data_IF_795600079847
#
_entry.id   IF_795600079847
#
_cell.length_a   1.000
_cell.length_b   1.000
_cell.length_c   1.000
_cell.angle_alpha   90.00
_cell.angle_beta   90.00
_cell.angle_gamma   90.00
#
_symmetry.space_group_name_H-M   'P 1'
#
loop_
_entity.id
_entity.type
_entity.pdbx_description
1 polymer ?
#
# COMPACT_ATOMS: atom_id res chain seq x y z
N UNK A 1 -33.45 0.47 5.74
CA UNK A 1 -32.30 -0.15 6.23
C UNK A 1 -31.18 0.41 5.26
N UNK A 2 -30.00 0.75 5.36
CA UNK A 2 -29.37 1.17 4.65
C UNK A 2 -28.40 0.26 3.78
N UNK A 3 -28.05 0.27 2.28
CA UNK A 3 -27.97 -0.52 1.51
C UNK A 3 -26.52 -1.25 1.63
N UNK A 4 -26.35 -2.56 1.71
CA UNK A 4 -25.02 -3.20 1.74
C UNK A 4 -24.10 -3.38 1.26
N UNK A 5 -22.99 -2.69 0.97
CA UNK A 5 -21.79 -2.77 0.46
C UNK A 5 -20.74 -3.77 0.75
N UNK A 6 -20.63 -4.75 -0.09
CA UNK A 6 -19.71 -6.00 0.30
C UNK A 6 -18.62 -5.40 -0.47
N UNK A 7 -17.31 -5.37 0.56
CA UNK A 7 -16.14 -5.74 0.34
C UNK A 7 -15.69 -7.46 0.30
N UNK A 8 -15.19 -7.68 -1.10
CA UNK A 8 -15.34 -8.83 -1.19
C UNK A 8 -13.46 -9.16 -1.80
N UNK A 9 -12.72 -9.67 -1.16
CA UNK A 9 -11.33 -10.57 -0.79
C UNK A 9 -10.68 -12.16 -0.85
N UNK A 10 -10.86 -12.47 -1.84
CA UNK A 10 -10.00 -13.82 -1.18
C UNK A 10 -8.42 -13.77 -0.93
N UNK A 11 -7.79 -12.86 -0.70
CA UNK A 11 -6.19 -12.51 -0.29
C UNK A 11 -5.89 -11.70 0.53
N UNK A 12 -6.89 -10.43 0.56
CA UNK A 12 -6.46 -9.42 1.81
C UNK A 12 -6.62 -9.65 3.28
N UNK A 13 -6.32 -9.15 4.10
CA UNK A 13 -6.28 -10.02 5.82
C UNK A 13 -7.95 -8.98 6.24
N UNK A 14 -8.60 -9.41 7.31
CA UNK A 14 -9.53 -8.68 7.98
C UNK A 14 -9.47 -7.21 8.20
N UNK A 15 -8.10 -6.73 8.38
CA UNK A 15 -8.05 -5.49 8.83
C UNK A 15 -7.05 -4.62 8.08
N UNK A 16 -6.69 -5.15 6.54
CA UNK A 16 -6.60 -4.31 5.60
C UNK A 16 -6.76 -3.40 5.43
N UNK A 17 -4.94 -2.50 5.21
CA UNK A 17 -5.01 -0.64 5.52
C UNK A 17 -6.14 -0.21 4.28
N UNK A 18 -6.04 -0.91 3.15
CA UNK A 18 -6.76 0.05 2.08
C UNK A 18 -8.51 0.01 2.06
N UNK A 19 -8.78 -2.00 1.89
CA UNK A 19 -10.46 -2.28 1.93
C UNK A 19 -10.73 -1.63 3.26
N UNK A 20 -10.36 -2.09 4.65
CA UNK A 20 -11.48 -2.21 5.44
C UNK A 20 -10.87 -0.86 6.28
N UNK A 21 -9.72 0.05 6.62
CA UNK A 21 -9.56 0.69 7.68
C UNK A 21 -9.69 2.38 6.50
N UNK A 22 -9.78 2.31 5.08
CA UNK A 22 -9.89 3.68 4.40
C UNK A 22 -11.47 3.77 3.64
N UNK A 23 -11.15 2.63 2.58
CA UNK A 23 -12.28 2.63 1.40
C UNK A 23 -13.42 1.71 2.69
N UNK A 24 -13.13 1.00 3.31
CA UNK A 24 -14.90 0.53 4.10
C UNK A 24 -15.42 1.58 5.28
N UNK A 25 -14.18 2.09 5.54
CA UNK A 25 -14.34 3.03 6.80
C UNK A 25 -14.88 4.26 6.12
N UNK A 26 -14.89 4.93 5.23
CA UNK A 26 -15.45 5.82 4.70
C UNK A 26 -16.69 5.80 4.23
N UNK A 27 -16.86 4.35 3.85
CA UNK A 27 -18.48 4.31 3.25
C UNK A 27 -19.34 3.64 4.51
N UNK A 28 -18.61 3.05 5.46
CA UNK A 28 -19.75 3.03 6.98
C UNK A 28 -19.61 4.88 7.62
N UNK A 29 -18.59 5.28 7.54
CA UNK A 29 -19.09 7.11 8.31
C UNK A 29 -20.05 7.49 6.89
N UNK A 30 -20.20 7.17 5.96
CA UNK A 30 -21.05 7.75 5.39
C UNK A 30 -22.52 7.31 5.18
N UNK A 31 -22.83 6.46 5.99
CA UNK A 31 -24.29 6.01 6.40
C UNK A 31 -24.61 4.60 5.80
N UNK A 32 -23.51 3.65 4.64
CA UNK A 32 -23.41 2.74 4.17
C UNK A 32 -23.66 1.16 5.15
N UNK A 33 -24.20 0.41 5.35
CA UNK A 33 -23.59 -0.79 6.22
C UNK A 33 -22.65 -1.39 5.12
N UNK A 34 -21.49 -1.56 5.44
CA UNK A 34 -20.22 -2.42 5.05
C UNK A 34 -19.67 -3.33 5.82
N UNK A 35 -19.79 -4.42 4.68
CA UNK A 35 -18.79 -5.96 5.38
C UNK A 35 -17.94 -6.25 4.79
N UNK A 36 -16.73 -6.24 5.11
CA UNK A 36 -15.74 -6.81 4.27
C UNK A 36 -15.68 -8.69 4.52
N UNK A 37 -15.98 -9.13 3.37
CA UNK A 37 -15.72 -11.04 3.33
C UNK A 37 -14.68 -11.37 2.73
N UNK A 38 -13.70 -11.59 3.60
CA UNK A 38 -12.23 -12.41 3.37
C UNK A 38 -11.91 -13.55 3.99
N UNK A 39 -10.70 -14.24 3.30
CA UNK A 39 -10.06 -15.33 4.50
C UNK A 39 -9.92 -15.28 5.45
N UNK A 40 -9.82 -15.65 6.36
CA UNK A 40 -9.12 -15.99 8.22
C UNK A 40 -9.79 -17.31 8.67
N UNK A 41 -9.96 -17.08 10.00
CA UNK A 41 -10.00 -18.43 11.07
C UNK A 41 -11.65 -19.33 10.47
N UNK A 42 -12.74 -18.42 10.14
CA UNK A 42 -13.94 -18.41 10.02
C UNK A 42 -14.51 -18.30 11.08
N UNK A 43 -16.01 -17.48 10.37
CA UNK A 43 -16.80 -16.47 11.00
C UNK A 43 -16.93 -15.37 11.31
N UNK A 44 -17.49 -14.66 12.38
CA UNK A 44 -17.50 -13.49 12.47
C UNK A 44 -16.95 -12.73 13.14
N UNK A 45 -15.57 -11.64 13.07
CA UNK A 45 -14.69 -11.15 13.93
C UNK A 45 -15.67 -9.87 14.16
N UNK A 46 -14.37 -8.91 15.63
CA UNK A 46 -14.99 -7.60 15.94
C UNK A 46 -15.00 -6.59 14.50
N UNK A 47 -15.77 -6.07 14.62
CA UNK A 47 -15.62 -4.95 13.63
C UNK A 47 -14.70 -4.11 13.52
N UNK A 48 -14.13 -3.47 12.19
CA UNK A 48 -12.94 -2.27 12.52
C UNK A 48 -13.33 -1.37 11.68
N UNK A 49 -13.03 0.18 12.44
CA UNK A 49 -13.59 1.15 11.75
C UNK A 49 -14.87 1.03 11.30
N UNK A 50 -16.02 0.64 11.84
CA UNK A 50 -17.59 0.63 11.37
C UNK A 50 -17.97 -1.00 10.26
N UNK A 51 -16.61 -1.51 9.89
CA UNK A 51 -17.07 -1.88 8.63
C UNK A 51 -17.17 -3.57 9.73
N UNK A 52 -18.43 -4.14 9.39
CA UNK A 52 -18.66 -5.50 10.09
C UNK A 52 -17.55 -6.80 9.35
N UNK A 53 -16.95 -7.83 9.86
CA UNK A 53 -15.88 -8.23 9.37
C UNK A 53 -16.30 -9.61 9.41
N UNK A 54 -16.55 -10.63 8.07
CA UNK A 54 -16.68 -12.18 7.93
C UNK A 54 -15.64 -13.10 7.50
N UNK A 55 -15.13 -13.94 8.10
CA UNK A 55 -13.52 -14.74 7.12
C UNK A 55 -14.60 -15.80 7.13
N UNK A 56 -13.79 -16.62 6.12
CA UNK A 56 -13.91 -17.70 5.80
C UNK A 56 -12.52 -18.57 5.78
N UNK A 57 -12.48 -19.48 6.39
CA UNK A 57 -11.70 -20.67 6.96
C UNK A 57 -11.40 -21.48 5.03
N UNK A 58 -10.26 -21.62 4.59
CA UNK A 58 -9.99 -22.94 3.63
C UNK A 58 -8.95 -23.29 3.41
N UNK A 59 -8.43 -24.26 3.03
CA UNK A 59 -7.08 -24.79 2.79
C UNK A 59 -5.86 -24.44 1.48
N UNK A 60 -6.90 -23.50 0.94
CA UNK A 60 -6.38 -22.36 -0.17
C UNK A 60 -7.50 -21.56 -1.05
N UNK A 61 -6.24 -20.55 -1.35
CA UNK A 61 -7.61 -19.44 -2.17
C UNK A 61 -8.57 -20.26 -3.48
N UNK A 62 -8.25 -21.24 -3.75
CA UNK A 62 -9.06 -21.75 -4.79
C UNK A 62 -10.23 -22.52 -4.29
N UNK A 63 -10.09 -23.35 -3.25
CA UNK A 63 -11.22 -23.87 -2.34
C UNK A 63 -12.51 -22.40 -1.89
N UNK A 64 -11.67 -20.96 -1.71
CA UNK A 64 -12.90 -20.24 -1.36
C UNK A 64 -13.50 -19.98 -2.44
N UNK A 65 -13.52 -19.78 -3.34
CA UNK A 65 -14.57 -19.91 -4.25
C UNK A 65 -16.01 -19.68 -4.58
N UNK A 66 -15.74 -21.23 -3.95
CA UNK A 66 -17.13 -21.65 -3.70
C UNK A 66 -17.98 -21.30 -2.40
N UNK A 67 -17.56 -21.38 -1.56
CA UNK A 67 -17.68 -20.70 -0.20
C UNK A 67 -18.09 -18.84 0.17
N UNK A 68 -17.44 -18.25 -0.89
CA UNK A 68 -17.33 -16.71 -1.48
C UNK A 68 -18.68 -17.19 -1.99
N UNK A 69 -19.02 -17.11 -3.09
CA UNK A 69 -20.00 -17.70 -4.20
C UNK A 69 -21.44 -17.56 -3.54
N UNK A 70 -21.26 -19.09 -2.41
CA UNK A 70 -22.49 -18.74 -1.47
C UNK A 70 -23.08 -17.90 -0.84
N UNK A 71 -21.59 -16.87 -0.32
CA UNK A 71 -21.89 -16.43 0.32
C UNK A 71 -22.68 -15.22 0.20
N UNK A 72 -21.76 -14.50 -0.56
CA UNK A 72 -21.98 -13.45 -1.66
C UNK A 72 -23.85 -13.81 -1.84
N UNK A 73 -24.21 -14.53 -2.46
CA UNK A 73 -25.44 -14.70 -2.80
C UNK A 73 -27.00 -14.55 -1.89
N UNK A 74 -26.07 -15.34 -0.62
CA UNK A 74 -27.37 -14.96 0.64
C UNK A 74 -26.97 -13.79 1.35
N UNK A 75 -25.90 -13.13 0.74
CA UNK A 75 -26.23 -11.83 1.61
C UNK A 75 -27.13 -10.42 0.90
N UNK A 76 -27.11 -10.67 -0.38
CA UNK A 76 -27.73 -9.86 -1.53
C UNK A 76 -27.45 -8.56 -0.94
N UNK A 77 -26.06 -8.16 -1.35
CA UNK A 77 -25.47 -6.60 -1.24
C UNK A 77 -25.68 -5.44 -2.19
N UNK A 78 -26.05 -4.44 -1.97
CA UNK A 78 -26.60 -3.33 -3.00
C UNK A 78 -25.27 -3.28 -4.44
N UNK A 79 -24.09 -3.52 -3.46
CA UNK A 79 -22.92 -3.33 -4.21
C UNK A 79 -21.94 -4.39 -4.19
N UNK A 80 -21.00 -4.65 -4.74
CA UNK A 80 -19.74 -5.71 -4.37
C UNK A 80 -18.70 -5.04 -5.15
N UNK A 81 -17.73 -4.76 -3.69
CA UNK A 81 -16.36 -4.07 -4.48
C UNK A 81 -15.62 -5.14 -3.98
N UNK A 82 -14.66 -5.21 -5.38
CA UNK A 82 -14.08 -6.83 -5.22
C UNK A 82 -12.27 -6.03 -5.49
N UNK A 83 -11.88 -6.63 -4.59
CA UNK A 83 -10.07 -6.11 -4.47
C UNK A 83 -8.89 -7.02 -5.62
N UNK A 84 -9.26 -8.01 -5.93
CA UNK A 84 -8.35 -8.75 -7.18
C UNK A 84 -9.07 -9.66 -7.92
N UNK A 85 -8.33 -10.18 -9.31
CA UNK A 85 -9.34 -10.28 -10.29
C UNK A 85 -9.17 -11.87 -10.00
N UNK A 86 -9.61 -12.52 -9.50
CA UNK A 86 -10.63 -14.05 -9.03
C UNK A 86 -11.83 -13.24 -8.28
N UNK A 87 -11.67 -12.14 -7.42
CA UNK A 87 -12.96 -11.80 -6.42
C UNK A 87 -13.82 -10.79 -7.57
N UNK A 88 -13.21 -10.19 -8.74
CA UNK A 88 -13.86 -9.68 -9.88
C UNK A 88 -14.44 -10.57 -10.56
N UNK A 89 -14.04 -11.77 -10.67
CA UNK A 89 -14.76 -12.80 -11.64
C UNK A 89 -16.27 -13.04 -10.74
N UNK A 90 -15.92 -13.48 -9.32
CA UNK A 90 -17.44 -13.26 -8.74
C UNK A 90 -17.78 -12.87 -8.57
N UNK A 91 -17.62 -11.32 -7.94
CA UNK A 91 -18.57 -9.96 -8.44
C UNK A 91 -19.10 -9.82 -9.41
N UNK A 92 -18.40 -10.10 -10.61
CA UNK A 92 -19.59 -10.00 -11.81
C UNK A 92 -20.41 -10.33 -12.14
N UNK A 93 -20.23 -11.93 -11.87
CA UNK A 93 -21.33 -12.62 -11.85
C UNK A 93 -22.30 -12.69 -10.73
N UNK A 94 -21.80 -12.54 -9.58
CA UNK A 94 -23.18 -12.45 -8.34
C UNK A 94 -23.41 -10.97 -8.95
N UNK A 95 -23.27 -9.82 -8.92
CA UNK A 95 -23.94 -8.92 -9.08
C UNK A 95 -25.15 -8.72 -10.39
N UNK A 96 -24.42 -9.41 -11.90
CA UNK A 96 -25.46 -9.40 -12.86
C UNK A 96 -26.52 -10.56 -11.94
N UNK A 97 -26.74 -11.41 -11.30
CA UNK A 97 -27.59 -12.92 -10.56
C UNK A 97 -28.40 -12.08 -9.88
N UNK A 98 -28.10 -11.14 -8.87
CA UNK A 98 -28.56 -10.47 -7.90
C UNK A 98 -29.15 -9.00 -8.06
N UNK A 99 -29.02 -8.15 -9.04
CA UNK A 99 -29.31 -7.27 -9.33
C UNK A 99 -28.53 -5.97 -8.76
N UNK A 100 -27.50 -6.64 -8.85
CA UNK A 100 -26.69 -5.78 -7.81
C UNK A 100 -25.16 -4.53 -8.77
N UNK A 101 -24.56 -3.48 -7.86
CA UNK A 101 -23.89 -3.43 -8.90
C UNK A 101 -22.41 -3.51 -8.13
N UNK A 102 -21.27 -4.00 -9.25
CA UNK A 102 -20.15 -4.63 -9.35
C UNK A 102 -18.57 -3.38 -9.16
N UNK A 103 -18.19 -2.97 -8.30
CA UNK A 103 -17.10 -2.25 -8.41
C UNK A 103 -15.89 -3.10 -8.32
N UNK A 104 -14.80 -3.00 -9.27
CA UNK A 104 -13.61 -3.52 -9.23
C UNK A 104 -12.55 -2.54 -8.97
N UNK A 105 -11.92 -2.87 -7.89
CA UNK A 105 -10.25 -2.09 -7.15
C UNK A 105 -9.61 -2.80 -7.69
N UNK A 106 -8.66 -2.12 -8.35
CA UNK A 106 -7.48 -2.01 -9.56
C UNK A 106 -6.38 -2.29 -8.50
N UNK A 107 -5.80 -2.33 -7.74
CA UNK A 107 -4.55 -2.42 -6.47
C UNK A 107 -2.94 -1.77 -7.54
N UNK A 108 -2.80 -3.21 -8.61
CA UNK A 108 -1.78 -3.12 -9.18
C UNK A 108 -1.74 -3.42 -10.38
N UNK A 109 -0.60 -3.43 -11.20
CA UNK A 109 -0.34 -3.78 -13.30
C UNK A 109 -0.13 -5.08 -12.77
N UNK A 110 -1.17 -5.54 -12.83
CA UNK A 110 -1.54 -7.35 -13.26
C UNK A 110 -0.60 -8.09 -13.93
N UNK A 111 -0.53 -7.35 -15.44
CA UNK A 111 0.42 -7.91 -16.13
C UNK A 111 1.49 -8.40 -15.79
N UNK A 112 2.14 -7.25 -15.78
CA UNK A 112 3.74 -7.47 -15.05
C UNK A 112 3.49 -8.52 -13.66
N UNK A 113 2.40 -8.96 -12.84
CA UNK A 113 3.38 -9.66 -12.42
C UNK A 113 3.28 -11.51 -12.98
N UNK A 114 3.12 -11.00 -13.85
CA UNK A 114 3.32 -12.85 -14.65
C UNK A 114 4.87 -12.55 -14.83
N UNK A 115 6.19 -11.48 -14.93
CA UNK A 115 7.45 -11.83 -15.41
C UNK A 115 8.03 -12.01 -14.26
N UNK A 116 7.38 -12.44 -13.11
CA UNK A 116 8.34 -13.37 -11.93
C UNK A 116 7.94 -14.47 -12.07
N UNK A 117 6.75 -15.18 -12.94
CA UNK A 117 6.71 -16.48 -13.14
C UNK A 117 6.70 -17.22 -14.43
N UNK A 118 7.31 -16.35 -15.87
CA UNK A 118 7.14 -16.78 -16.49
C UNK A 118 8.19 -16.49 -17.47
N UNK A 119 8.94 -17.47 -18.47
CA UNK A 119 10.29 -17.49 -19.43
C UNK A 119 9.79 -16.21 -20.19
N UNK A 120 10.83 -15.61 -20.18
CA UNK A 120 11.25 -13.81 -20.52
C UNK A 120 10.50 -13.79 -22.49
N UNK A 121 10.64 -15.32 -23.36
CA UNK A 121 10.20 -15.10 -24.54
C UNK A 121 8.16 -15.24 -24.27
N UNK A 122 7.85 -15.91 -23.04
CA UNK A 122 6.24 -15.94 -22.69
C UNK A 122 5.86 -14.83 -22.29
N UNK A 123 6.30 -13.78 -21.84
CA UNK A 123 5.95 -13.00 -21.05
C UNK A 123 5.02 -11.97 -21.95
N UNK A 124 5.54 -11.14 -23.39
CA UNK A 124 4.66 -10.17 -23.89
C UNK A 124 2.99 -10.94 -24.64
N UNK A 125 3.36 -12.61 -24.48
CA UNK A 125 1.96 -12.94 -24.96
C UNK A 125 0.95 -13.31 -23.65
N UNK A 126 1.68 -13.38 -22.90
CA UNK A 126 0.53 -13.84 -21.40
C UNK A 126 0.31 -12.60 -20.80
N UNK A 127 1.08 -11.81 -20.94
CA UNK A 127 0.84 -10.23 -20.61
C UNK A 127 -0.29 -9.59 -21.56
N UNK A 128 -0.64 -9.96 -22.91
CA UNK A 128 -1.95 -9.20 -23.78
C UNK A 128 -2.89 -10.48 -23.44
N UNK A 129 -2.67 -11.62 -23.00
CA UNK A 129 -3.66 -12.94 -23.25
C UNK A 129 -4.37 -11.97 -21.42
N UNK A 130 -3.46 -11.81 -20.54
CA UNK A 130 -4.23 -11.18 -19.39
C UNK A 130 -4.71 -10.17 -19.34
N UNK A 131 -4.07 -9.04 -20.07
CA UNK A 131 -4.90 -7.93 -20.45
C UNK A 131 -5.85 -8.23 -20.96
N UNK A 132 -6.25 -9.26 -22.08
CA UNK A 132 -7.67 -9.43 -22.77
C UNK A 132 -8.87 -9.84 -21.75
N UNK A 133 -8.32 -10.76 -20.91
CA UNK A 133 -9.19 -11.31 -19.40
C UNK A 133 -9.64 -10.51 -18.72
N UNK A 134 -8.66 -9.48 -18.33
CA UNK A 134 -9.22 -8.48 -17.42
C UNK A 134 -9.60 -7.12 -17.92
N UNK A 135 -9.90 -6.61 -18.89
CA UNK A 135 -10.54 -6.06 -19.80
C UNK A 135 -12.10 -6.67 -19.97
N UNK A 136 -12.24 -7.94 -20.55
CA UNK A 136 -13.25 -8.61 -20.69
C UNK A 136 -14.42 -8.85 -18.90
N UNK A 137 -13.54 -8.91 -18.27
CA UNK A 137 -14.00 -8.91 -16.77
C UNK A 137 -14.66 -7.28 -16.63
N UNK A 138 -13.46 -6.38 -16.90
CA UNK A 138 -13.52 -5.26 -16.40
C UNK A 138 -15.15 -4.17 -17.18
N UNK A 139 -15.16 -4.88 -18.44
CA UNK A 139 -16.64 -4.63 -19.38
C UNK A 139 -17.97 -4.33 -18.55
N UNK A 140 -17.67 -5.95 -17.77
CA UNK A 140 -19.21 -5.94 -16.84
C UNK A 140 -19.22 -5.70 -15.81
N UNK A 141 -18.28 -4.74 -15.27
CA UNK A 141 -18.45 -3.93 -13.93
C UNK A 141 -19.15 -2.51 -14.31
N UNK A 142 -19.75 -2.04 -13.18
CA UNK A 142 -20.19 -0.76 -13.09
C UNK A 142 -19.32 -0.13 -13.05
N UNK A 143 -18.39 -0.13 -12.45
CA UNK A 143 -17.49 0.75 -12.21
C UNK A 143 -15.97 -0.12 -11.75
N UNK A 144 -14.96 1.17 -12.04
CA UNK A 144 -13.55 0.32 -11.62
C UNK A 144 -12.48 1.68 -10.91
N UNK A 145 -11.84 1.54 -9.39
CA UNK A 145 -10.86 1.91 -8.99
C UNK A 145 -9.96 1.99 -9.04
N UNK A 146 -9.29 2.70 -9.21
CA UNK A 146 -7.54 2.54 -9.33
C UNK A 146 -7.34 3.14 -8.33
N UNK A 147 -5.57 2.29 -7.19
CA UNK A 147 -5.61 2.84 -6.08
C UNK A 147 -3.83 3.13 -6.71
N UNK A 148 -3.86 3.66 -7.88
CA UNK A 148 -2.51 4.37 -8.20
C UNK A 148 -2.90 4.97 -10.07
N UNK A 149 -2.13 6.22 -9.91
CA UNK A 149 -2.18 6.32 -11.49
C UNK A 149 -1.44 5.68 -12.26
N UNK A 150 -1.94 5.64 -13.03
CA UNK A 150 -1.04 4.85 -14.75
C UNK A 150 -2.03 3.52 -14.77
N UNK A 151 -3.00 3.34 -14.02
CA UNK A 151 -3.31 1.90 -14.08
C UNK A 151 -5.15 2.03 -14.98
N UNK A 152 -5.29 3.09 -14.88
CA UNK A 152 -6.47 3.30 -16.08
C UNK A 152 -6.18 3.01 -17.54
N UNK A 153 -4.70 3.10 -17.88
CA UNK A 153 -4.49 2.54 -19.10
C UNK A 153 -4.86 1.45 -19.01
N UNK A 154 -5.00 0.36 -18.78
CA UNK A 154 -5.15 -1.13 -18.81
C UNK A 154 -6.51 -0.94 -19.11
N UNK A 155 -7.55 0.05 -19.12
CA UNK A 155 -8.71 -0.71 -19.09
C UNK A 155 -9.63 0.93 -19.94
N UNK A 156 -8.96 0.93 -21.26
CA UNK A 156 -9.27 1.97 -22.16
C UNK A 156 -10.86 2.11 -22.48
N UNK A 157 -11.62 2.50 -22.65
CA UNK A 157 -12.65 3.25 -22.49
C UNK A 157 -13.62 2.45 -21.84
N UNK A 158 -13.24 2.25 -20.58
CA UNK A 158 -14.37 1.85 -19.42
C UNK A 158 -15.20 3.02 -19.26
N UNK A 159 -16.45 3.27 -19.09
CA UNK A 159 -17.33 4.49 -19.39
C UNK A 159 -16.92 5.44 -17.86
N UNK A 160 -17.18 4.03 -16.58
CA UNK A 160 -16.66 4.73 -15.32
C UNK A 160 -15.36 4.47 -14.16
N UNK A 161 -14.30 5.22 -14.03
CA UNK A 161 -13.16 5.09 -13.91
C UNK A 161 -13.18 5.80 -12.60
N UNK A 162 -12.63 5.61 -11.51
CA UNK A 162 -12.29 6.70 -10.55
C UNK A 162 -10.87 6.79 -10.08
N UNK A 163 -9.78 7.06 -9.72
CA UNK A 163 -8.37 7.27 -8.91
C UNK A 163 -9.01 7.54 -7.64
N UNK A 164 -8.91 6.42 -6.83
CA UNK A 164 -8.78 6.73 -5.58
C UNK A 164 -7.83 5.58 -4.89
N UNK A 165 -6.83 6.91 -4.79
CA UNK A 165 -4.86 6.35 -4.27
C UNK A 165 -4.95 6.12 -2.74
N UNK A 166 -3.91 5.89 -2.22
CA UNK A 166 -3.40 5.44 -0.92
C UNK A 166 -2.72 6.14 -0.54
N UNK A 167 -3.54 7.72 -0.36
CA UNK A 167 -3.23 8.78 0.74
C UNK A 167 -3.03 8.61 1.59
N UNK A 168 -2.82 9.69 2.63
CA UNK A 168 -2.32 9.25 3.98
C UNK A 168 -3.76 9.29 4.56
N UNK A 169 -3.70 8.52 5.49
CA UNK A 169 -4.52 7.99 6.45
C UNK A 169 -4.19 8.77 7.86
N UNK A 170 -4.10 9.94 8.32
CA UNK A 170 -3.55 10.26 9.71
C UNK A 170 -4.66 9.95 10.77
N UNK A 171 -3.81 9.01 11.52
CA UNK A 171 -4.60 8.76 12.97
C UNK A 171 -5.11 10.16 13.66
N UNK A 172 -6.15 10.20 14.66
CA UNK A 172 -6.08 11.15 15.40
C UNK A 172 -5.14 11.43 16.91
N UNK A 173 -4.33 12.32 17.02
CA UNK A 173 -3.26 12.16 18.02
C UNK A 173 -2.00 11.66 17.87
N UNK A 174 -1.74 11.36 16.30
CA UNK A 174 -0.43 10.83 15.98
C UNK A 174 0.61 11.54 16.43
N UNK A 175 1.60 11.43 16.84
CA UNK A 175 2.56 12.44 17.94
C UNK A 175 3.76 12.83 16.36
N UNK A 176 4.21 14.01 16.23
CA UNK A 176 4.93 14.32 15.03
C UNK A 176 6.46 14.37 15.58
N UNK A 177 7.53 14.29 14.92
CA UNK A 177 8.66 13.75 15.17
C UNK A 177 9.45 15.08 15.42
N UNK A 178 9.73 15.51 16.71
CA UNK A 178 10.68 16.70 16.98
C UNK A 178 12.07 16.58 16.14
N UNK A 179 12.80 17.30 15.27
CA UNK A 179 14.11 16.95 14.79
C UNK A 179 15.04 18.58 15.63
N UNK A 180 15.85 17.02 16.09
CA UNK A 180 17.34 17.77 17.07
C UNK A 180 18.27 17.61 16.57
N UNK A 181 19.65 18.30 17.37
CA UNK A 181 21.09 17.56 16.83
C UNK A 181 21.38 16.57 17.48
N UNK A 182 21.75 15.43 16.21
CA UNK A 182 22.64 14.26 17.81
C UNK A 182 22.61 12.98 16.24
N UNK A 183 22.67 11.61 16.44
CA UNK A 183 22.84 10.93 15.60
C UNK A 183 21.74 10.32 14.86
N UNK A 184 21.58 9.78 13.25
CA UNK A 184 21.00 9.76 13.12
C UNK A 184 20.52 8.34 13.13
N UNK A 185 18.65 8.17 12.95
CA UNK A 185 17.99 7.06 13.00
C UNK A 185 17.54 6.61 11.35
N UNK A 186 17.87 5.82 10.45
CA UNK A 186 17.34 5.84 9.56
C UNK A 186 16.09 4.63 9.38
N UNK A 187 14.72 4.70 9.24
CA UNK A 187 13.67 3.85 9.09
C UNK A 187 13.39 3.50 7.96
N UNK A 188 13.15 2.54 8.16
CA UNK A 188 12.59 1.20 7.06
C UNK A 188 11.27 0.76 8.22
N UNK A 189 10.39 0.80 6.87
CA UNK A 189 8.56 0.95 7.48
C UNK A 189 7.70 -0.49 7.21
N UNK A 190 7.66 -1.72 7.13
CA UNK A 190 6.33 -2.86 6.23
C UNK A 190 7.21 -3.48 6.12
N UNK A 191 7.16 -4.16 4.44
CA UNK A 191 7.53 -5.31 4.12
C UNK A 191 8.87 -4.84 3.71
N UNK A 192 10.40 -5.77 3.99
CA UNK A 192 11.27 -5.90 3.50
C UNK A 192 11.78 -6.90 2.56
N UNK A 193 12.80 -6.96 1.92
CA UNK A 193 13.09 -7.80 0.85
C UNK A 193 14.21 -7.32 0.17
N UNK A 194 15.02 -8.05 -0.89
CA UNK A 194 16.19 -7.65 -2.00
C UNK A 194 15.44 -6.77 -2.90
N UNK A 195 14.13 -6.93 -3.35
CA UNK A 195 13.17 -5.35 -4.01
C UNK A 195 13.04 -4.55 -3.34
N UNK A 196 13.12 -4.51 -2.05
CA UNK A 196 12.96 -3.40 -1.50
C UNK A 196 13.99 -2.86 -0.96
N UNK A 197 15.15 -3.50 -1.52
CA UNK A 197 16.27 -2.48 -1.62
C UNK A 197 17.21 -2.69 -0.17
N UNK A 198 17.06 -3.10 0.29
CA UNK A 198 18.23 -4.09 2.08
C UNK A 198 19.35 -3.81 1.94
N UNK A 199 20.05 -4.60 0.36
CA UNK A 199 21.61 -4.79 0.05
C UNK A 199 21.91 -3.32 -0.17
N UNK A 200 21.68 -2.34 -1.04
CA UNK A 200 21.56 -1.01 -1.16
C UNK A 200 21.53 -0.31 0.49
N UNK A 201 20.73 -0.53 0.90
CA UNK A 201 20.30 0.12 2.39
C UNK A 201 21.47 -0.45 3.71
N UNK A 202 22.14 -1.30 3.64
CA UNK A 202 22.92 -2.07 4.32
C UNK A 202 24.49 -1.15 3.36
N UNK A 203 24.67 -1.23 2.29
CA UNK A 203 25.77 -0.68 1.58
C UNK A 203 25.79 1.06 2.05
N UNK A 204 24.31 1.53 2.11
CA UNK A 204 24.50 3.13 2.17
C UNK A 204 24.77 3.74 3.69
N UNK A 205 24.45 2.27 5.02
CA UNK A 205 24.32 2.35 6.10
C UNK A 205 26.20 2.45 6.01
N UNK A 206 26.84 1.44 5.77
CA UNK A 206 28.42 1.56 5.83
C UNK A 206 29.28 2.63 5.72
N UNK A 207 28.53 3.63 4.22
CA UNK A 207 28.75 4.89 4.30
C UNK A 207 29.00 6.10 4.92
N UNK A 208 27.73 5.94 5.93
CA UNK A 208 27.15 6.84 6.84
C UNK A 208 27.79 6.47 7.80
N UNK A 209 28.00 7.61 8.74
CA UNK A 209 28.56 7.95 10.08
C UNK A 209 28.61 6.99 11.22
N UNK A 210 29.46 6.47 11.80
CA UNK A 210 29.16 5.66 12.88
C UNK A 210 28.52 5.21 13.69
N UNK A 211 27.97 6.42 13.87
CA UNK A 211 26.59 6.59 14.95
C UNK A 211 25.41 6.56 14.47
N UNK A 212 25.31 6.34 13.17
CA UNK A 212 24.00 6.40 11.78
C UNK A 212 23.20 5.30 12.65
N UNK A 213 22.18 4.90 12.92
CA UNK A 213 21.65 3.57 13.17
C UNK A 213 20.47 3.34 11.81
N UNK A 214 20.34 2.11 11.76
CA UNK A 214 18.97 1.70 11.39
C UNK A 214 18.15 0.85 11.69
N UNK A 215 16.83 1.16 11.99
CA UNK A 215 15.42 1.35 12.66
C UNK A 215 14.95 0.32 11.63
N UNK A 216 14.23 -1.00 11.87
CA UNK A 216 13.67 -1.79 11.11
C UNK A 216 12.60 -2.29 11.35
N UNK A 217 11.28 -1.46 11.22
CA UNK A 217 9.82 -2.33 11.52
C UNK A 217 8.89 -2.79 10.61
N UNK A 218 8.91 -4.67 10.55
CA UNK A 218 8.13 -4.96 9.88
C UNK A 218 8.36 -6.31 9.73
N UNK A 219 8.51 -7.21 8.41
CA UNK A 219 9.23 -8.08 8.30
C UNK A 219 9.53 -8.72 6.76
N UNK A 220 10.55 -9.80 7.05
CA UNK A 220 10.94 -10.33 5.63
C UNK A 220 9.71 -10.82 4.54
N UNK A 221 9.76 -10.52 3.85
CA UNK A 221 8.91 -11.32 2.53
C UNK A 221 9.46 -12.29 1.59
N UNK A 222 10.39 -12.27 1.26
CA UNK A 222 10.88 -12.77 0.60
C UNK A 222 12.12 -14.01 1.31
N UNK A 223 11.93 -14.14 2.59
CA UNK A 223 13.20 -15.34 2.68
C UNK A 223 14.30 -14.67 3.31
N UNK A 224 14.57 -13.80 2.61
CA UNK A 224 15.90 -12.92 2.95
C UNK A 224 16.59 -12.84 4.05
N UNK A 225 15.82 -12.97 5.09
CA UNK A 225 16.49 -12.25 6.80
C UNK A 225 17.45 -12.85 6.97
N UNK A 226 18.02 -14.36 6.90
CA UNK A 226 19.59 -14.47 6.90
C UNK A 226 20.34 -14.27 6.56
N UNK A 227 20.30 -14.07 4.92
CA UNK A 227 20.96 -13.41 3.95
C UNK A 227 21.63 -11.79 4.60
N UNK A 228 20.55 -11.20 4.76
CA UNK A 228 20.80 -9.31 5.32
C UNK A 228 21.27 -9.80 6.54
N UNK A 229 21.16 -10.48 7.38
CA UNK A 229 21.81 -10.56 8.89
C UNK A 229 23.58 -11.16 8.76
N UNK A 230 23.95 -11.95 7.90
CA UNK A 230 24.74 -12.60 7.23
C UNK A 230 25.78 -10.90 6.81
N UNK A 231 25.03 -10.03 5.53
CA UNK A 231 25.84 -8.91 5.30
C UNK A 231 25.83 -8.11 6.49
N UNK A 232 25.36 -7.81 7.25
CA UNK A 232 25.10 -6.87 8.39
C UNK A 232 26.39 -7.26 9.33
N UNK A 233 26.52 -8.23 9.43
CA UNK A 233 27.71 -9.05 10.36
C UNK A 233 29.08 -9.09 9.38
N UNK A 234 29.07 -9.28 8.23
CA UNK A 234 30.03 -9.26 7.51
C UNK A 234 30.64 -7.40 6.96
N UNK A 235 29.57 -6.83 7.03
CA UNK A 235 29.82 -5.09 7.49
C UNK A 235 30.20 -4.62 8.76
N UNK A 236 30.13 -5.48 9.62
CA UNK A 236 30.33 -4.56 10.89
C UNK A 236 29.07 -3.74 11.14
N UNK A 237 28.11 -4.11 10.53
CA UNK A 237 27.00 -3.77 10.97
C UNK A 237 26.41 -3.80 12.03
N UNK A 238 25.66 -4.87 12.65
CA UNK A 238 25.17 -5.61 13.73
C UNK A 238 24.94 -4.69 14.48
N UNK A 239 25.83 -3.91 15.33
CA UNK A 239 25.63 -2.74 16.38
C UNK A 239 24.52 -1.72 15.99
N UNK A 240 24.25 -1.51 14.59
CA UNK A 240 23.98 -0.19 13.92
C UNK A 240 22.24 -0.56 13.96
N UNK A 241 21.62 -1.77 13.81
CA UNK A 241 20.84 -2.36 13.11
C UNK A 241 19.83 -2.95 14.31
N UNK A 242 18.69 -2.75 14.21
CA UNK A 242 17.30 -2.95 14.99
C UNK A 242 16.41 -3.27 14.10
N UNK A 243 16.07 -4.61 14.53
CA UNK A 243 15.05 -5.76 13.56
C UNK A 243 13.83 -5.62 14.83
N UNK A 244 13.43 -4.70 14.56
CA UNK A 244 11.94 -4.62 15.66
C UNK A 244 10.53 -5.53 15.08
N UNK A 245 10.57 -6.56 14.20
CA UNK A 245 9.68 -7.18 13.54
C UNK A 245 8.52 -6.37 13.40
N UNK A 246 7.30 -7.14 13.11
CA UNK A 246 5.87 -6.83 12.72
C UNK A 246 5.64 -6.39 13.91
N UNK A 247 4.79 -5.21 14.08
CA UNK A 247 3.83 -4.83 14.92
C UNK A 247 2.19 -4.31 14.66
N UNK A 248 1.26 -3.89 15.14
CA UNK A 248 0.36 -3.55 14.96
C UNK A 248 0.59 -1.90 14.53
N UNK A 249 -0.32 -1.19 13.12
CA UNK A 249 0.20 0.29 12.96
C UNK A 249 0.56 1.28 13.46
N UNK A 250 -0.50 1.48 14.52
CA UNK A 250 -0.39 2.12 15.27
C UNK A 250 0.58 2.00 16.22
N UNK A 251 1.24 1.21 16.95
CA UNK A 251 2.76 0.83 17.51
C UNK A 251 3.27 1.07 16.76
N UNK A 252 3.75 1.05 15.41
CA UNK A 252 5.00 0.62 14.42
C UNK A 252 5.13 2.31 13.90
N UNK A 253 3.43 3.29 14.31
CA UNK A 253 3.49 3.98 13.94
C UNK A 253 4.37 5.05 15.11
N UNK A 254 3.78 5.02 16.43
CA UNK A 254 3.89 5.88 17.67
C UNK A 254 5.70 5.54 18.05
N UNK A 255 6.33 3.71 17.85
CA UNK A 255 7.83 3.83 18.00
C UNK A 255 8.33 5.01 16.60
N UNK A 256 8.10 4.95 15.67
CA UNK A 256 8.42 5.58 14.44
C UNK A 256 8.66 6.91 14.97
N UNK A 257 7.87 7.73 15.08
CA UNK A 257 7.68 9.17 15.74
C UNK A 257 8.63 9.13 17.05
N UNK A 258 8.71 8.03 17.52
CA UNK A 258 9.63 8.52 18.68
C UNK A 258 11.16 8.37 18.65
N UNK A 259 11.46 7.77 17.28
CA UNK A 259 12.58 7.08 17.66
C UNK A 259 13.83 7.59 16.12
N UNK A 260 12.60 7.68 14.88
CA UNK A 260 13.56 7.65 13.59
C UNK A 260 13.27 8.72 13.21
N UNK A 261 14.39 9.66 12.36
CA UNK A 261 14.84 10.90 12.02
C UNK A 261 14.83 10.78 10.50
N UNK A 262 14.28 9.83 9.45
CA UNK A 262 14.42 9.72 8.03
C UNK A 262 14.07 8.41 8.15
N UNK A 263 13.00 8.76 7.08
CA UNK A 263 12.11 7.68 6.32
C UNK A 263 12.78 7.12 5.04
N UNK A 264 12.98 5.84 4.49
CA UNK A 264 13.23 5.44 3.82
C UNK A 264 12.85 4.63 2.90
N UNK A 265 12.65 4.71 1.67
CA UNK A 265 11.57 4.23 0.54
C UNK A 265 12.72 3.54 -0.57
N UNK A 266 13.38 2.33 -0.54
CA UNK A 266 14.40 2.19 -1.10
C UNK A 266 14.26 0.97 -2.05
N UNK A 267 13.25 0.54 -2.90
CA UNK A 267 12.41 -0.30 -3.56
C UNK A 267 13.41 -0.24 -4.75
N UNK A 268 13.78 -1.35 -6.13
CA UNK A 268 14.50 -1.50 -6.53
C UNK A 268 13.37 -0.98 -7.88
N UNK A 269 14.91 -0.58 -9.04
CA UNK A 269 13.85 -0.36 -10.29
C UNK A 269 13.79 -1.73 -11.23
N UNK A 270 13.50 -2.15 -12.31
CA UNK A 270 13.10 -3.29 -12.82
C UNK A 270 11.97 -4.09 -12.70
N UNK A 271 11.06 -3.35 -12.42
CA UNK A 271 9.03 -3.89 -12.23
C UNK A 271 8.37 -2.68 -12.50
N UNK A 272 7.47 -2.91 -13.21
CA UNK A 272 6.48 -1.98 -13.76
C UNK A 272 5.70 -1.48 -12.29
N UNK A 273 5.71 -2.34 -11.14
CA UNK A 273 4.52 -2.12 -10.18
C UNK A 273 5.34 -1.32 -9.12
N UNK A 274 6.72 -1.72 -9.28
CA UNK A 274 7.49 -0.41 -8.60
C UNK A 274 7.74 1.16 -8.75
N UNK A 275 7.85 1.11 -10.41
CA UNK A 275 7.90 2.45 -11.57
C UNK A 275 6.54 2.71 -11.08
N UNK A 276 5.19 2.05 -11.01
CA UNK A 276 4.00 2.87 -10.64
C UNK A 276 3.48 2.44 -8.90
N UNK A 277 4.86 2.57 -8.21
CA UNK A 277 4.26 2.06 -6.85
C UNK A 277 4.24 3.70 -5.96
N UNK A 278 3.04 3.12 -5.42
CA UNK A 278 2.58 4.00 -4.19
C UNK A 278 1.91 3.47 -2.70
N UNK A 279 3.41 3.36 -2.17
CA UNK A 279 3.44 2.31 -0.74
C UNK A 279 2.85 3.45 0.36
N UNK A 280 2.30 2.66 1.14
CA UNK A 280 1.78 3.76 2.66
C UNK A 280 2.42 4.16 3.30
N UNK A 281 4.69 3.53 3.18
CA UNK A 281 4.96 4.26 4.61
C UNK A 281 5.81 5.22 3.89
N UNK A 282 5.47 5.67 2.54
CA UNK A 282 5.13 7.12 2.14
C UNK A 282 4.53 7.98 2.88
N UNK A 283 3.51 7.98 2.74
CA UNK A 283 2.34 8.66 3.62
C UNK A 283 2.41 8.68 5.19
N UNK A 284 2.85 7.26 5.90
CA UNK A 284 3.42 7.40 6.92
C UNK A 284 4.49 7.80 7.42
N UNK A 285 5.32 8.16 6.82
CA UNK A 285 6.65 9.01 7.26
C UNK A 285 6.75 10.36 7.05
N UNK A 286 5.40 10.62 6.01
CA UNK A 286 5.12 12.40 6.11
C UNK A 286 3.97 12.47 6.91
N UNK A 287 3.08 12.23 7.72
CA UNK A 287 2.01 11.74 8.57
C UNK A 287 2.85 12.24 10.08
N UNK A 288 4.25 11.27 9.70
CA UNK A 288 4.98 11.66 11.19
C UNK A 288 5.73 12.64 11.45
N UNK A 289 6.21 13.79 10.01
CA UNK A 289 7.25 14.76 9.73
C UNK A 289 8.54 14.20 9.34
N UNK A 290 8.33 13.11 9.06
CA UNK A 290 9.84 12.80 8.51
C UNK A 290 10.14 12.86 7.42
N UNK A 291 11.55 13.38 6.65
CA UNK A 291 11.94 13.40 5.67
C UNK A 291 12.04 12.08 4.80
N UNK A 292 11.74 12.54 3.83
CA UNK A 292 11.77 11.07 3.00
C UNK A 292 12.87 10.92 1.97
N UNK A 293 13.86 9.50 2.19
CA UNK A 293 14.73 9.61 0.69
C UNK A 293 13.63 8.06 -0.17
N UNK A 294 13.55 8.73 -1.16
CA UNK A 294 12.56 7.92 -1.89
C UNK A 294 13.38 7.91 -3.49
N UNK A 295 12.78 6.56 -4.46
CA UNK A 295 13.68 6.67 -5.77
C UNK A 295 13.08 7.24 -7.04
N UNK A 296 13.86 8.55 -7.46
CA UNK A 296 13.36 9.07 -8.42
C UNK A 296 12.74 8.40 -9.42
N UNK A 297 12.80 7.17 -9.86
CA UNK A 297 12.28 6.09 -10.74
C UNK A 297 10.68 6.06 -11.07
N UNK A 298 10.29 6.38 -9.28
CA UNK A 298 8.81 6.03 -9.18
C UNK A 298 7.52 7.26 -9.66
N UNK A 299 7.49 7.10 -10.63
CA UNK A 299 6.66 8.29 -11.12
C UNK A 299 5.38 8.36 -10.02
N UNK A 300 5.13 7.95 -9.35
CA UNK A 300 3.74 8.46 -8.79
C UNK A 300 4.35 9.07 -7.40
N UNK A 301 5.86 8.09 -6.35
CA UNK A 301 6.34 8.58 -5.41
C UNK A 301 7.22 10.14 -5.67
N UNK A 302 7.92 10.11 -6.82
CA UNK A 302 8.63 11.49 -7.12
C UNK A 302 7.63 12.33 -7.21
N UNK A 303 6.31 12.49 -7.87
CA UNK A 303 5.78 13.90 -8.02
C UNK A 303 5.28 13.91 -6.64
N UNK A 304 4.85 13.23 -5.62
CA UNK A 304 4.43 13.32 -4.41
C UNK A 304 5.62 14.07 -3.36
N UNK A 305 6.69 13.38 -3.80
CA UNK A 305 7.94 13.92 -3.14
C UNK A 305 8.16 15.24 -3.62
N UNK A 306 8.50 15.75 -4.53
CA UNK A 306 8.52 16.71 -5.11
C UNK A 306 7.27 17.96 -4.90
N UNK A 307 5.97 17.25 -4.93
CA UNK A 307 5.38 18.02 -4.86
C UNK A 307 4.51 18.74 -3.42
N UNK A 308 4.91 17.86 -2.46
CA UNK A 308 5.23 18.04 -1.21
C UNK A 308 6.35 18.49 -0.31
N UNK A 309 7.35 18.69 -1.34
CA UNK A 309 8.68 19.13 -0.72
C UNK A 309 9.47 18.24 0.33
N UNK A 310 9.00 16.89 0.67
CA UNK A 310 8.73 16.41 2.02
C UNK A 310 9.57 15.28 2.19
N UNK A 311 11.31 15.63 0.86
CA UNK A 311 12.10 14.68 0.93
C UNK A 311 13.34 14.81 -0.18
N UNK A 312 14.02 13.92 -0.35
CA UNK A 312 15.24 13.86 -1.49
C UNK A 312 14.77 12.56 -2.21
N UNK A 313 15.16 12.84 -3.74
CA UNK A 313 14.89 11.85 -5.04
C UNK A 313 16.31 11.47 -5.22
N UNK A 314 16.38 9.95 -5.56
CA UNK A 314 17.79 9.31 -5.23
C UNK A 314 17.92 7.85 -6.68
N UNK A 315 18.89 8.19 -7.30
CA UNK A 315 18.81 6.99 -7.65
C UNK A 315 19.61 6.06 -6.46
N UNK A 316 18.25 4.75 -6.44
CA UNK A 316 18.10 3.79 -4.97
C UNK A 316 19.44 2.70 -5.29
N UNK A 317 19.93 2.78 -6.77
CA UNK A 317 20.74 1.45 -6.91
C UNK A 317 21.95 2.04 -6.53
N UNK A 318 22.21 2.99 -6.41
CA UNK A 318 23.87 3.43 -5.90
C UNK A 318 23.74 4.29 -4.36
N UNK A 319 24.45 2.95 -3.92
CA UNK A 319 24.17 3.27 -2.18
C UNK A 319 25.18 5.04 -1.83
N UNK A 320 26.32 5.22 -2.54
CA UNK A 320 26.71 6.37 -2.22
C UNK A 320 25.61 7.87 -2.52
N UNK A 321 24.44 7.44 -3.20
CA UNK A 321 23.58 8.75 -3.35
C UNK A 321 22.87 8.90 -2.08
N UNK A 322 22.48 7.50 -1.78
CA UNK A 322 21.69 7.25 -0.32
C UNK A 322 22.28 8.07 0.69
N UNK A 323 23.91 7.60 0.99
CA UNK A 323 24.79 8.22 1.77
C UNK A 323 24.45 9.51 1.79
N UNK A 324 24.51 10.17 0.88
CA UNK A 324 24.54 11.54 0.38
C UNK A 324 23.76 12.70 0.92
N UNK A 325 22.81 11.81 0.19
CA UNK A 325 20.95 12.30 1.00
C UNK A 325 20.76 12.30 2.33
N UNK A 326 21.80 11.30 3.32
CA UNK A 326 21.27 10.87 4.53
C UNK A 326 22.57 12.09 5.40
N UNK A 327 23.40 12.11 4.41
CA UNK A 327 24.65 13.34 4.76
C UNK A 327 23.71 14.96 4.55
N UNK A 328 22.93 15.18 3.72
CA UNK A 328 22.37 16.35 3.64
C UNK A 328 21.49 16.57 4.73
N UNK A 329 20.07 15.29 5.40
CA UNK A 329 19.45 15.33 6.43
C UNK A 329 20.60 15.04 7.61
N UNK A 330 21.77 15.40 7.94
CA UNK A 330 22.72 15.66 9.22
C UNK A 330 22.00 17.09 9.75
N UNK A 331 21.94 17.85 9.01
CA UNK A 331 21.25 19.41 9.57
C UNK A 331 19.40 19.37 9.64
N UNK A 332 19.21 19.10 11.56
CA UNK A 332 17.99 19.18 12.14
C UNK A 332 16.93 20.25 11.79
N UNK A 333 18.22 21.47 11.25
CA UNK A 333 16.63 22.22 9.88
C UNK A 333 16.08 21.75 8.71
N UNK A 334 17.12 21.19 8.30
CA UNK A 334 16.58 20.89 6.87
C UNK A 334 15.76 19.61 7.18
N UNK A 335 15.77 18.98 8.27
CA UNK A 335 15.10 17.78 8.24
C UNK A 335 13.74 18.32 8.78
N UNK A 336 13.66 19.24 9.96
CA UNK A 336 12.37 19.95 10.39
C UNK A 336 11.69 20.65 9.35
N UNK A 337 12.31 21.07 8.33
CA UNK A 337 11.48 22.18 7.11
C UNK A 337 10.89 21.06 6.81
N UNK A 338 11.64 19.57 5.87
CA UNK A 338 11.34 18.56 5.27
C UNK A 338 9.97 18.09 5.44
N UNK A 339 10.07 17.66 6.86
CA UNK A 339 9.30 16.84 7.74
C UNK A 339 8.06 17.57 7.87
N UNK A 340 7.90 19.15 8.22
CA UNK A 340 6.78 19.65 8.33
C UNK A 340 6.21 20.03 7.04
N UNK A 341 6.96 20.09 5.55
CA UNK A 341 6.04 20.05 4.13
C UNK A 341 5.55 18.84 4.24
N UNK A 342 6.03 17.53 4.44
CA UNK A 342 5.07 16.15 4.17
C UNK A 342 3.95 16.62 5.45
N UNK A 343 4.11 17.04 6.81
CA UNK A 343 3.25 16.45 7.61
C UNK A 343 2.46 17.32 7.39
N UNK A 344 2.09 18.57 6.92
CA UNK A 344 1.22 19.28 6.35
C UNK A 344 0.36 18.48 5.02
N UNK A 345 0.98 18.59 3.96
CA UNK A 345 0.58 17.70 2.75
C UNK A 345 -0.38 16.74 2.88
N UNK A 346 0.92 16.11 4.06
CA UNK A 346 -0.32 14.33 4.61
C UNK A 346 -1.62 14.95 4.91
N UNK A 347 -2.04 15.64 5.72
CA UNK A 347 -3.12 16.44 6.22
C UNK A 347 -3.87 17.40 5.07
N UNK A 348 -3.42 18.03 4.16
CA UNK A 348 -4.06 18.29 3.14
C UNK A 348 -4.22 17.57 1.78
N UNK A 349 -3.53 17.97 0.54
CA UNK A 349 -3.66 17.46 -0.08
C UNK A 349 -3.16 15.86 -0.85
N UNK A 350 -2.56 15.17 0.02
CA UNK A 350 -2.07 13.67 -0.09
C UNK A 350 -2.72 13.47 0.95
N UNK A 351 -4.06 13.60 2.02
CA UNK A 351 -4.56 13.23 2.60
C UNK A 351 -5.88 12.39 2.09
N UNK A 352 -6.05 11.39 2.89
CA UNK A 352 -7.11 10.72 2.80
C UNK A 352 -8.86 10.93 2.43
N UNK A 353 -8.83 12.26 3.08
CA UNK A 353 -10.04 12.84 3.04
C UNK A 353 -10.76 13.02 1.76
N UNK A 354 -9.58 13.83 0.75
CA UNK A 354 -9.78 13.60 -0.80
C UNK A 354 -10.06 12.71 -1.55
N UNK A 355 -9.52 11.96 -1.21
CA UNK A 355 -9.86 9.56 -2.07
C UNK A 355 -10.96 9.63 -1.53
N UNK A 356 -11.56 9.73 -0.15
CA UNK A 356 -12.59 9.58 0.59
C UNK A 356 -14.10 9.34 -0.14
N UNK A 357 -13.85 11.04 -0.60
CA UNK A 357 -14.80 11.93 -1.20
C UNK A 357 -15.00 11.54 -2.56
N UNK A 358 -13.68 11.21 -3.73
CA UNK A 358 -14.10 11.00 -4.57
C UNK A 358 -14.72 9.06 -4.57
N UNK A 359 -14.40 8.48 -3.56
CA UNK A 359 -15.24 7.45 -3.37
C UNK A 359 -16.31 7.31 -3.63
N UNK A 360 -16.87 8.68 -2.45
CA UNK A 360 -18.13 8.44 -1.82
C UNK A 360 -18.70 8.98 -3.53
N UNK A 361 -18.57 9.46 -3.90
CA UNK A 361 -19.23 10.38 -4.93
C UNK A 361 -19.41 9.31 -6.10
N UNK A 362 -18.45 8.28 -6.05
CA UNK A 362 -19.33 7.01 -6.87
C UNK A 362 -20.06 6.38 -6.58
N UNK A 363 -19.78 5.99 -5.11
CA UNK A 363 -21.06 5.10 -4.24
C UNK A 363 -22.24 6.17 -4.75
N UNK A 364 -22.80 7.09 -4.38
CA UNK A 364 -24.15 8.01 -4.32
C UNK A 364 -23.95 7.67 -5.88
N UNK A 365 -23.31 7.94 -7.13
CA UNK A 365 -23.91 7.89 -8.75
C UNK A 365 -24.43 6.62 -8.62
N UNK A 366 -24.12 5.26 -8.36
CA UNK A 366 -23.94 3.94 -8.48
C UNK A 366 -25.42 3.68 -7.71
N UNK A 367 -25.97 4.11 -6.69
CA UNK A 367 -26.74 3.52 -5.42
C UNK A 367 -27.92 4.54 -5.51
N UNK A 368 -27.57 5.88 -5.75
CA UNK A 368 -29.11 6.97 -5.69
C UNK A 368 -28.35 7.53 -4.55
#
# INVERSE_FOLDING_TARGET
>A
MPPLILLLSAAHPPDDMRVVRKEGAALAAAGFRVLHLCPGPGGRLPPVAGVEIETLAAPSRRALWRPLWRRVLALRPAAIHASEPDAWVLAVRAARRLGARAVLDVHEHYPSRLDARLPAPLRPLARLALRAALRAIAARADALVHAKSGLAADFPGHPRQVEVRNHALVPEGLPRRAHGPGPLTLLHLGAIGVKRGWPQMLAALSLCPAKTRLLVIGRFTDGSEAAFRAEAARRGLAGRIELAGWMPAEAALARAAAEADVNLILFQPGEENHRLALPHKLFDGMALGLPVIAPGFALPVAEIVQGAGCGLLVDVTRPAAIAAAVAELADPARRAALGEAGWRAARGEWGWPGEAARLLALYRALLG
#
